data_IF_078813260872
#
_entry.id   IF_078813260872
#
_cell.length_a   1.000
_cell.length_b   1.000
_cell.length_c   1.000
_cell.angle_alpha   90.00
_cell.angle_beta   90.00
_cell.angle_gamma   90.00
#
_symmetry.space_group_name_H-M   'P 1'
#
loop_
_entity.id
_entity.type
_entity.pdbx_description
1 polymer ?
#
# COMPACT_ATOMS: atom_id res chain seq x y z
N UNK A 1 -50.87 -20.61 -35.77
CA UNK A 1 -49.35 -19.92 -35.49
C UNK A 1 -48.45 -20.24 -36.41
N UNK A 2 -47.57 -19.90 -37.20
CA UNK A 2 -46.69 -20.95 -37.34
C UNK A 2 -45.35 -21.43 -36.62
N UNK A 3 -45.22 -22.80 -36.75
CA UNK A 3 -43.91 -23.21 -35.70
C UNK A 3 -42.73 -22.54 -36.24
N UNK A 4 -42.39 -22.24 -37.11
CA UNK A 4 -41.25 -21.04 -37.00
C UNK A 4 -41.33 -19.94 -36.52
N UNK A 5 -42.54 -19.29 -36.44
CA UNK A 5 -42.78 -18.20 -35.71
C UNK A 5 -42.44 -17.76 -34.00
N UNK A 6 -43.25 -19.36 -33.59
CA UNK A 6 -43.16 -19.70 -32.22
C UNK A 6 -41.74 -19.80 -31.73
N UNK A 7 -41.33 -20.95 -32.93
CA UNK A 7 -39.85 -21.09 -32.46
C UNK A 7 -38.78 -19.95 -32.44
N UNK A 8 -39.05 -18.58 -33.57
CA UNK A 8 -38.45 -17.74 -33.67
C UNK A 8 -38.22 -16.64 -31.96
N UNK A 9 -39.46 -16.67 -31.69
CA UNK A 9 -40.06 -15.85 -30.88
C UNK A 9 -39.27 -16.66 -29.48
N UNK A 10 -39.47 -17.94 -29.15
CA UNK A 10 -38.68 -18.43 -28.05
C UNK A 10 -37.49 -18.05 -27.98
N UNK A 11 -36.82 -18.08 -29.35
CA UNK A 11 -34.98 -18.15 -29.67
C UNK A 11 -34.83 -16.70 -29.30
N UNK A 12 -35.43 -15.29 -29.37
CA UNK A 12 -35.14 -13.99 -29.27
C UNK A 12 -35.65 -13.72 -27.52
N UNK A 13 -36.45 -14.30 -27.10
CA UNK A 13 -36.66 -14.02 -25.36
C UNK A 13 -35.69 -14.82 -24.57
N UNK A 14 -35.53 -15.81 -24.89
CA UNK A 14 -34.33 -16.72 -24.02
C UNK A 14 -32.73 -16.17 -24.45
N UNK A 15 -32.77 -15.97 -25.92
CA UNK A 15 -31.79 -14.90 -26.01
C UNK A 15 -31.20 -13.56 -25.00
N UNK A 16 -32.32 -12.60 -25.03
CA UNK A 16 -32.47 -11.34 -24.12
C UNK A 16 -32.19 -11.38 -22.42
N UNK A 17 -32.80 -12.89 -21.99
CA UNK A 17 -32.64 -12.78 -20.38
C UNK A 17 -30.84 -13.34 -20.24
N UNK A 18 -30.15 -13.61 -21.04
CA UNK A 18 -29.43 -13.94 -20.43
C UNK A 18 -27.89 -13.41 -21.27
N UNK A 19 -28.33 -12.42 -21.83
CA UNK A 19 -27.11 -10.99 -22.17
C UNK A 19 -26.88 -10.33 -20.79
N UNK A 20 -27.41 -10.18 -19.72
CA UNK A 20 -27.53 -9.40 -18.91
C UNK A 20 -25.72 -9.57 -17.97
N UNK A 21 -26.01 -10.79 -17.75
CA UNK A 21 -24.99 -11.57 -16.89
C UNK A 21 -23.77 -11.03 -18.18
N UNK A 22 -23.50 -11.61 -18.84
CA UNK A 22 -22.84 -11.87 -20.39
C UNK A 22 -21.49 -10.42 -20.53
N UNK A 23 -22.77 -9.50 -20.49
CA UNK A 23 -22.41 -8.00 -20.95
C UNK A 23 -21.67 -7.41 -19.50
N UNK A 24 -21.93 -8.14 -18.48
CA UNK A 24 -21.28 -7.20 -16.80
C UNK A 24 -19.92 -7.71 -16.99
N UNK A 25 -18.94 -7.03 -17.50
CA UNK A 25 -17.59 -6.98 -17.12
C UNK A 25 -17.47 -6.87 -15.59
N UNK A 26 -16.98 -8.35 -15.45
CA UNK A 26 -16.37 -8.03 -13.84
C UNK A 26 -15.09 -6.97 -13.80
N UNK A 27 -15.43 -6.16 -12.91
CA UNK A 27 -14.74 -5.49 -12.63
C UNK A 27 -13.24 -5.90 -11.80
N UNK A 28 -12.29 -6.56 -12.40
CA UNK A 28 -11.14 -6.99 -11.69
C UNK A 28 -10.32 -5.97 -10.68
N UNK A 29 -11.09 -6.02 -9.22
CA UNK A 29 -10.27 -4.83 -8.29
C UNK A 29 -9.24 -5.31 -8.24
N UNK A 30 -8.14 -4.18 -8.37
CA UNK A 30 -6.75 -4.67 -8.41
C UNK A 30 -6.45 -5.06 -7.15
N UNK A 31 -5.42 -6.01 -7.49
CA UNK A 31 -4.96 -7.23 -6.15
C UNK A 31 -4.95 -5.98 -4.99
N UNK A 32 -4.59 -6.05 -3.95
CA UNK A 32 -4.37 -5.43 -2.91
C UNK A 32 -2.69 -5.89 -3.07
N UNK A 33 -2.15 -4.75 -3.29
CA UNK A 33 -0.49 -4.59 -3.40
C UNK A 33 0.33 -3.96 -2.05
N UNK A 34 0.78 -4.93 -1.60
CA UNK A 34 1.90 -4.53 -0.31
C UNK A 34 2.45 -3.13 -0.30
N UNK A 35 2.34 -2.05 0.46
CA UNK A 35 3.51 -1.27 0.21
C UNK A 35 4.36 -0.43 1.63
N UNK A 36 5.50 -0.59 1.42
CA UNK A 36 6.26 -0.09 2.75
C UNK A 36 7.01 0.76 2.74
N UNK A 37 7.38 2.00 3.54
CA UNK A 37 8.59 2.47 3.36
C UNK A 37 9.74 2.09 3.60
N UNK A 38 10.93 2.02 3.12
CA UNK A 38 12.23 1.67 3.38
C UNK A 38 13.03 3.28 3.79
N UNK A 39 13.36 2.82 5.44
CA UNK A 39 14.45 4.20 5.86
C UNK A 39 15.74 3.35 6.22
N UNK A 40 17.03 3.84 5.95
CA UNK A 40 18.02 3.58 6.51
C UNK A 40 18.92 4.81 6.88
N UNK A 41 20.59 5.07 6.96
CA UNK A 41 21.25 5.15 7.31
C UNK A 41 21.04 6.98 7.82
N UNK A 42 19.72 6.54 9.36
CA UNK A 42 19.43 7.87 9.99
C UNK A 42 20.43 8.40 10.78
N UNK A 43 21.56 7.93 11.36
CA UNK A 43 22.45 8.54 12.36
C UNK A 43 21.82 9.46 13.22
N UNK A 44 21.03 8.95 13.91
CA UNK A 44 20.39 9.70 14.58
C UNK A 44 21.60 10.31 15.68
N UNK A 45 21.34 11.31 16.45
CA UNK A 45 21.81 11.95 17.81
C UNK A 45 20.66 12.33 18.74
N UNK A 46 21.17 12.33 20.23
CA UNK A 46 20.32 13.18 20.97
C UNK A 46 20.81 14.58 20.77
N UNK A 47 19.27 14.92 20.98
CA UNK A 47 18.79 16.30 20.89
C UNK A 47 17.81 17.01 20.05
N UNK A 48 17.21 18.23 20.10
CA UNK A 48 16.02 18.69 19.52
C UNK A 48 16.21 18.85 18.42
N UNK A 49 17.04 18.92 17.38
CA UNK A 49 16.88 19.26 16.02
C UNK A 49 17.11 17.78 15.33
N UNK A 50 17.60 16.63 15.87
CA UNK A 50 18.04 15.53 15.19
C UNK A 50 16.48 14.93 15.54
N UNK A 51 15.97 14.51 16.49
CA UNK A 51 14.82 14.64 17.28
C UNK A 51 13.63 14.55 16.52
N UNK A 52 13.47 16.15 16.30
CA UNK A 52 12.38 17.14 15.54
C UNK A 52 12.53 16.81 13.90
N UNK A 53 13.57 16.38 13.49
CA UNK A 53 13.96 15.64 11.99
C UNK A 53 13.24 14.52 11.86
N UNK A 54 13.86 13.43 12.76
CA UNK A 54 13.56 12.17 12.50
C UNK A 54 11.80 11.80 12.70
N UNK A 55 11.12 12.92 13.51
CA UNK A 55 9.33 12.80 13.93
C UNK A 55 9.11 13.62 12.53
N UNK A 56 9.98 15.05 11.75
CA UNK A 56 9.45 15.36 10.35
C UNK A 56 9.28 14.10 9.67
N UNK A 57 10.28 13.49 9.44
CA UNK A 57 10.50 12.18 8.67
C UNK A 57 8.98 11.24 8.63
N UNK A 58 8.99 10.63 9.96
CA UNK A 58 8.18 9.63 10.14
C UNK A 58 6.73 10.09 9.95
N UNK A 59 6.43 11.27 10.52
CA UNK A 59 5.35 11.94 9.88
C UNK A 59 4.94 12.50 8.35
N UNK A 60 5.75 12.66 7.86
CA UNK A 60 5.95 12.32 6.24
C UNK A 60 5.32 11.17 5.81
N UNK A 61 6.00 10.17 6.37
CA UNK A 61 5.66 8.31 5.92
C UNK A 61 4.34 8.18 6.34
N UNK A 62 3.75 8.55 7.37
CA UNK A 62 2.59 8.44 7.96
C UNK A 62 1.86 9.16 6.66
N UNK A 63 2.03 10.39 6.10
CA UNK A 63 0.93 10.92 5.42
C UNK A 63 0.76 10.67 3.95
N UNK A 64 1.70 9.86 3.78
CA UNK A 64 2.18 9.07 2.18
C UNK A 64 0.45 8.94 1.89
N UNK A 65 0.39 9.19 0.37
CA UNK A 65 -1.43 8.76 -0.24
C UNK A 65 -0.88 7.92 -1.81
N UNK A 66 -1.26 6.35 -1.96
CA UNK A 66 -1.37 6.27 -0.58
C UNK A 66 -0.68 5.27 0.37
N UNK A 67 -1.11 5.12 1.52
CA UNK A 67 -0.53 4.66 2.71
C UNK A 67 0.09 3.86 2.80
N UNK A 68 1.08 3.53 3.67
CA UNK A 68 1.99 2.59 3.76
C UNK A 68 1.56 1.25 4.73
N UNK A 69 1.63 0.83 4.30
CA UNK A 69 1.17 -1.16 5.26
C UNK A 69 2.25 -0.91 6.57
N UNK A 70 3.96 -0.89 6.38
CA UNK A 70 4.75 -0.50 7.75
C UNK A 70 6.14 0.38 6.96
N UNK A 71 7.12 0.40 7.63
CA UNK A 71 8.12 0.49 7.68
C UNK A 71 9.51 -0.12 7.69
N UNK A 72 10.71 -0.33 7.05
CA UNK A 72 11.56 -1.47 6.96
C UNK A 72 12.48 -0.70 7.47
N UNK A 73 13.10 -0.92 8.63
CA UNK A 73 14.33 -0.15 8.86
C UNK A 73 15.61 -1.01 8.32
N UNK A 74 16.43 -0.10 7.51
CA UNK A 74 17.48 -0.88 6.92
C UNK A 74 18.85 -0.65 7.71
N UNK A 75 19.05 -0.22 8.74
CA UNK A 75 20.31 0.18 9.92
C UNK A 75 20.80 1.19 10.08
N UNK A 76 21.64 1.46 10.37
CA UNK A 76 22.31 2.43 10.55
C UNK A 76 21.89 3.69 11.77
N UNK A 77 21.10 3.29 12.19
CA UNK A 77 19.97 4.39 13.25
C UNK A 77 20.52 5.13 13.88
N UNK A 78 21.65 5.30 14.56
CA UNK A 78 22.18 5.84 15.21
C UNK A 78 24.08 6.68 15.06
N UNK A 79 24.47 7.39 15.54
CA UNK A 79 25.53 8.10 15.08
C UNK A 79 27.04 6.84 15.92
N UNK A 80 27.66 6.80 14.98
CA UNK A 80 29.06 6.34 15.39
C UNK A 80 29.25 6.05 16.86
N UNK A 81 29.19 4.57 16.86
CA UNK A 81 29.00 3.95 18.37
C UNK A 81 30.23 3.76 19.00
N UNK A 82 31.26 3.41 17.70
CA UNK A 82 32.64 3.47 18.01
C UNK A 82 33.62 4.57 18.55
N UNK A 83 33.69 5.35 17.86
CA UNK A 83 33.81 6.67 18.28
C UNK A 83 32.97 7.28 19.87
N UNK A 84 32.62 6.72 20.46
CA UNK A 84 31.82 6.74 21.71
C UNK A 84 31.96 6.60 22.86
N UNK A 85 31.46 6.74 23.99
CA UNK A 85 31.68 5.96 25.29
C UNK A 85 29.79 5.01 25.04
N UNK A 86 29.93 3.89 25.99
CA UNK A 86 28.31 3.23 26.15
C UNK A 86 27.37 3.76 26.35
N UNK A 87 27.74 4.93 27.47
CA UNK A 87 26.74 5.55 28.02
C UNK A 87 25.94 6.80 27.01
N UNK A 88 27.19 7.53 26.08
CA UNK A 88 26.80 8.46 25.31
C UNK A 88 25.88 7.52 23.98
N UNK A 89 26.70 6.82 23.46
CA UNK A 89 25.55 5.26 22.84
C UNK A 89 24.30 5.22 23.22
N UNK A 90 24.11 4.46 24.29
CA UNK A 90 23.00 4.69 24.79
C UNK A 90 21.83 5.32 24.87
N UNK A 91 22.24 6.60 25.00
CA UNK A 91 21.23 8.03 24.73
C UNK A 91 20.76 8.27 23.40
N UNK A 92 21.22 7.39 22.19
CA UNK A 92 20.86 7.61 21.01
C UNK A 92 19.69 6.43 20.10
N UNK A 93 19.71 5.56 21.39
CA UNK A 93 18.43 4.22 20.79
C UNK A 93 17.19 4.90 21.97
#
# INVERSE_FOLDING_TARGET
MKRKEFLQSGFIAAGLSVLPEALTAKEISPKKSIRFAFISDIHIKAGAVPEAGMAKALRHVNQLKPKVDFIINGGDCIMDALAATKESTQTQW
#
